data_IF_649407800415
#
_entry.id   IF_649407800415
#
_cell.length_a   1.000
_cell.length_b   1.000
_cell.length_c   1.000
_cell.angle_alpha   90.00
_cell.angle_beta   90.00
_cell.angle_gamma   90.00
#
_symmetry.space_group_name_H-M   'P 1'
#
loop_
_entity.id
_entity.type
_entity.pdbx_description
1 polymer ?
#
# COMPACT_ATOMS: atom_id res chain seq x y z
N UNK A 1 3.06 -38.10 19.73
CA UNK A 1 2.57 -38.11 21.14
C UNK A 1 1.88 -36.63 21.45
N UNK A 2 1.15 -36.74 21.84
CA UNK A 2 0.48 -35.53 22.05
C UNK A 2 0.39 -34.93 23.71
N UNK A 3 0.73 -33.92 23.95
CA UNK A 3 0.12 -33.36 25.28
C UNK A 3 -0.23 -31.52 24.97
N UNK A 4 -1.76 -31.38 25.23
CA UNK A 4 -2.27 -30.36 25.16
C UNK A 4 -2.03 -29.95 26.66
N UNK A 5 -1.79 -28.39 27.08
CA UNK A 5 -2.07 -27.99 28.00
C UNK A 5 -3.23 -27.19 28.30
N UNK A 6 -4.21 -27.09 28.54
CA UNK A 6 -5.27 -26.02 29.16
C UNK A 6 -4.74 -25.18 30.19
N UNK A 7 -5.23 -23.38 29.59
CA UNK A 7 -5.34 -22.78 30.81
C UNK A 7 -6.82 -22.58 31.67
N UNK A 8 -6.45 -22.39 33.16
CA UNK A 8 -7.37 -22.28 34.25
C UNK A 8 -8.09 -20.78 34.01
N UNK A 9 -9.32 -20.90 34.33
CA UNK A 9 -10.21 -20.06 34.56
C UNK A 9 -10.17 -19.22 35.94
N UNK A 10 -9.83 -17.93 35.63
CA UNK A 10 -9.64 -17.15 36.74
C UNK A 10 -11.04 -16.30 37.05
N UNK A 11 -11.80 -16.36 37.73
CA UNK A 11 -13.18 -15.61 38.24
C UNK A 11 -13.01 -14.14 38.73
N UNK A 12 -13.58 -13.32 38.35
CA UNK A 12 -12.92 -11.98 39.62
C UNK A 12 -14.08 -11.39 39.57
N UNK A 13 -14.59 -11.02 40.91
CA UNK A 13 -15.86 -10.82 41.16
C UNK A 13 -16.21 -9.23 40.30
N UNK A 14 -17.60 -8.72 40.70
CA UNK A 14 -18.33 -7.46 40.29
C UNK A 14 -18.55 -6.59 42.26
N UNK A 15 -17.77 -5.83 41.90
CA UNK A 15 -18.35 -4.59 43.14
C UNK A 15 -19.33 -3.42 42.26
N UNK A 16 -20.43 -3.59 42.83
CA UNK A 16 -21.58 -2.14 42.43
C UNK A 16 -21.20 -1.44 43.26
N UNK A 17 -21.05 -0.01 43.49
CA UNK A 17 -21.04 1.03 44.23
C UNK A 17 -22.44 1.89 43.25
N UNK A 18 -23.66 2.06 44.00
CA UNK A 18 -24.76 3.18 43.37
C UNK A 18 -24.76 4.17 44.24
N UNK A 19 -24.37 5.57 43.96
CA UNK A 19 -24.79 6.66 44.99
C UNK A 19 -25.90 7.70 44.07
N UNK A 20 -26.99 7.63 44.86
CA UNK A 20 -28.30 8.04 44.24
C UNK A 20 -27.84 9.90 44.81
N UNK A 21 -28.34 10.89 44.10
CA UNK A 21 -28.52 12.35 45.10
C UNK A 21 -29.36 13.05 44.04
N UNK A 22 -31.12 13.07 44.88
CA UNK A 22 -31.88 14.24 44.29
C UNK A 22 -31.74 15.48 44.87
N UNK A 23 -31.68 16.78 44.18
CA UNK A 23 -32.35 17.26 45.04
C UNK A 23 -33.23 18.42 44.37
N UNK A 24 -34.23 19.20 44.35
CA UNK A 24 -35.34 19.66 44.05
C UNK A 24 -34.85 21.38 44.44
N UNK A 25 -36.07 22.51 43.26
CA UNK A 25 -36.23 23.51 43.73
C UNK A 25 -35.89 24.28 42.79
N UNK A 26 -36.53 25.04 42.32
CA UNK A 26 -38.04 26.11 42.32
C UNK A 26 -37.86 27.61 42.20
N UNK A 27 -39.02 28.01 41.19
CA UNK A 27 -39.42 28.89 41.14
C UNK A 27 -38.48 30.73 40.34
N UNK A 28 -38.71 31.02 39.31
CA UNK A 28 -39.75 32.28 39.11
C UNK A 28 -38.57 33.34 38.55
N UNK A 29 -39.39 34.10 37.44
CA UNK A 29 -39.57 34.95 37.19
C UNK A 29 -38.88 35.93 35.68
N UNK A 30 -39.76 36.12 34.96
CA UNK A 30 -40.13 37.09 34.05
C UNK A 30 -38.75 38.34 33.96
N UNK A 31 -38.17 38.64 32.67
CA UNK A 31 -38.87 39.64 31.44
C UNK A 31 -37.85 39.76 30.76
N UNK A 32 -38.04 40.35 29.85
CA UNK A 32 -37.68 41.45 28.50
C UNK A 32 -37.00 40.95 27.69
N UNK A 33 -36.50 40.69 26.35
CA UNK A 33 -35.95 40.71 25.46
C UNK A 33 -35.83 42.33 24.87
N UNK A 34 -34.05 41.94 24.67
CA UNK A 34 -33.55 43.52 24.04
C UNK A 34 -33.44 42.72 22.11
N UNK A 35 -33.47 43.76 21.36
CA UNK A 35 -33.00 43.86 20.00
C UNK A 35 -31.90 43.18 19.58
N UNK A 36 -32.09 42.20 17.95
CA UNK A 36 -31.40 41.85 17.58
C UNK A 36 -30.32 42.79 16.53
N UNK A 37 -29.36 42.00 17.13
CA UNK A 37 -28.47 43.01 16.00
C UNK A 37 -27.98 41.94 15.10
N UNK A 38 -27.75 42.23 13.92
CA UNK A 38 -27.05 41.26 12.56
C UNK A 38 -25.70 40.91 12.55
N UNK A 39 -25.49 39.70 13.39
CA UNK A 39 -23.99 39.43 13.33
C UNK A 39 -23.23 38.86 11.83
N UNK A 40 -22.42 39.30 11.80
CA UNK A 40 -21.94 38.80 10.36
C UNK A 40 -21.04 37.79 10.68
N UNK A 41 -22.20 36.16 9.65
CA UNK A 41 -21.58 35.06 9.15
C UNK A 41 -20.45 34.91 9.95
N UNK A 42 -19.19 34.51 10.40
CA UNK A 42 -18.31 34.01 10.39
C UNK A 42 -18.58 32.47 9.58
N UNK A 43 -18.13 32.89 8.23
CA UNK A 43 -18.06 30.97 7.59
C UNK A 43 -17.43 30.35 8.46
N UNK A 44 -17.42 29.32 9.73
CA UNK A 44 -16.65 28.06 9.92
C UNK A 44 -16.06 27.75 8.41
N UNK A 45 -15.06 28.08 8.17
CA UNK A 45 -14.40 27.10 7.53
C UNK A 45 -14.30 25.26 8.30
N UNK A 46 -14.64 24.58 7.32
CA UNK A 46 -14.96 23.07 8.05
C UNK A 46 -13.32 22.42 7.78
N UNK A 47 -12.67 22.31 8.96
CA UNK A 47 -11.67 22.21 8.60
C UNK A 47 -11.97 20.18 8.47
N UNK A 48 -11.33 20.47 6.59
CA UNK A 48 -11.50 18.93 6.06
C UNK A 48 -10.47 18.32 7.44
N UNK A 49 -11.16 17.38 7.96
CA UNK A 49 -10.70 16.12 8.57
C UNK A 49 -9.80 15.39 7.55
N UNK A 50 -8.80 15.17 7.73
CA UNK A 50 -7.75 15.12 7.12
C UNK A 50 -8.01 13.43 6.52
N UNK A 51 -8.06 12.57 5.82
CA UNK A 51 -8.01 11.49 5.29
C UNK A 51 -7.09 10.86 6.23
N UNK A 52 -7.23 9.40 6.61
CA UNK A 52 -6.94 8.78 7.24
C UNK A 52 -6.33 7.78 5.85
N UNK A 53 -6.52 7.86 4.61
CA UNK A 53 -6.27 6.70 3.42
C UNK A 53 -5.19 8.08 2.35
N UNK A 54 -3.57 7.69 2.78
CA UNK A 54 -2.80 8.43 2.13
C UNK A 54 -2.61 7.83 0.48
N UNK A 55 -1.88 8.90 -0.65
CA UNK A 55 -1.80 8.08 -1.84
C UNK A 55 0.11 8.40 -1.58
N UNK A 56 0.17 6.84 -2.43
CA UNK A 56 1.92 6.31 -2.65
C UNK A 56 2.03 5.88 -3.43
N UNK A 57 2.48 6.75 -5.04
CA UNK A 57 2.65 6.22 -5.89
C UNK A 57 3.69 5.44 -6.08
N UNK A 58 3.90 4.45 -6.89
CA UNK A 58 5.05 3.62 -7.45
C UNK A 58 5.49 5.19 -8.73
N UNK A 59 7.31 5.32 -8.03
CA UNK A 59 8.28 5.59 -8.97
C UNK A 59 9.29 4.88 -10.09
N UNK A 60 9.59 5.47 -10.83
CA UNK A 60 11.18 5.22 -11.17
C UNK A 60 12.44 5.75 -9.94
N UNK A 61 13.10 4.82 -9.38
CA UNK A 61 14.04 4.61 -8.46
C UNK A 61 15.27 5.17 -9.79
N UNK A 62 15.32 5.06 -10.81
CA UNK A 62 16.52 5.51 -11.60
C UNK A 62 16.07 6.81 -12.83
N UNK A 63 15.27 6.67 -12.30
CA UNK A 63 14.53 8.19 -13.77
C UNK A 63 13.36 8.74 -13.35
N UNK A 64 14.04 9.94 -12.93
CA UNK A 64 12.59 11.23 -12.76
C UNK A 64 11.66 11.41 -13.62
N UNK A 65 10.20 11.33 -13.11
CA UNK A 65 9.38 11.60 -13.87
C UNK A 65 8.51 13.15 -13.74
N UNK A 66 8.32 14.03 -14.68
CA UNK A 66 7.69 14.99 -14.85
C UNK A 66 6.13 14.61 -13.70
N UNK A 67 5.78 13.98 -14.01
CA UNK A 67 3.74 13.54 -12.70
C UNK A 67 4.43 13.36 -11.43
N UNK A 68 5.79 13.02 -10.98
CA UNK A 68 6.22 12.29 -9.71
C UNK A 68 5.59 13.01 -8.32
N UNK A 69 5.44 14.36 -8.85
CA UNK A 69 4.73 14.93 -7.70
C UNK A 69 3.57 15.40 -7.77
N UNK A 70 3.38 15.04 -8.44
CA UNK A 70 1.56 15.28 -8.78
C UNK A 70 0.29 14.38 -8.03
N UNK A 71 -0.76 15.00 -7.04
CA UNK A 71 -0.98 14.72 -6.24
C UNK A 71 -1.03 14.87 -4.77
N UNK A 72 0.70 15.13 -4.20
CA UNK A 72 1.45 15.47 -3.54
C UNK A 72 1.99 14.35 -2.56
N UNK A 73 2.15 13.39 -2.74
CA UNK A 73 2.90 11.70 -1.96
C UNK A 73 2.84 12.14 -1.09
N UNK A 74 2.22 11.65 0.05
CA UNK A 74 3.34 11.53 1.02
C UNK A 74 4.32 10.55 1.51
N UNK A 75 4.67 9.32 0.11
CA UNK A 75 5.29 8.25 0.77
C UNK A 75 5.30 7.84 -0.97
N UNK A 76 6.79 7.11 -1.21
CA UNK A 76 7.06 6.61 -2.60
C UNK A 76 7.16 5.91 -2.55
N UNK A 77 6.91 4.50 -3.58
CA UNK A 77 7.25 3.30 -3.84
C UNK A 77 8.55 3.57 -4.87
N UNK A 78 9.31 3.08 -4.16
CA UNK A 78 10.61 3.29 -4.95
C UNK A 78 10.82 1.61 -6.01
N UNK A 79 10.67 1.69 -6.97
CA UNK A 79 10.61 0.33 -8.11
C UNK A 79 11.89 0.49 -8.70
N UNK A 80 12.67 -0.18 -9.03
CA UNK A 80 12.70 -1.84 -7.91
C UNK A 80 14.20 -1.78 -7.54
N UNK A 81 14.30 -3.00 -6.64
CA UNK A 81 15.32 -3.25 -5.80
C UNK A 81 15.52 -4.91 -6.37
N UNK A 82 15.99 -5.55 -7.39
CA UNK A 82 16.48 -6.76 -8.08
C UNK A 82 17.35 -7.24 -8.30
N UNK A 83 17.89 -8.40 -8.38
CA UNK A 83 19.02 -8.82 -7.97
C UNK A 83 20.10 -8.87 -9.27
N UNK A 84 21.58 -8.51 -9.24
CA UNK A 84 22.35 -8.86 -10.57
C UNK A 84 22.64 -9.85 -11.11
N UNK A 85 21.53 -9.98 -12.34
CA UNK A 85 21.32 -11.15 -12.85
C UNK A 85 21.36 -12.36 -11.71
N UNK A 86 21.96 -13.19 -11.36
CA UNK A 86 21.92 -14.50 -11.00
C UNK A 86 22.63 -14.62 -9.53
N UNK A 87 23.02 -13.41 -9.34
CA UNK A 87 23.62 -12.97 -7.64
C UNK A 87 23.07 -12.48 -6.82
N UNK A 88 23.21 -12.63 -5.31
CA UNK A 88 22.25 -11.68 -4.50
C UNK A 88 22.83 -10.89 -4.03
N UNK A 89 23.35 -9.63 -5.31
CA UNK A 89 23.82 -8.36 -4.98
C UNK A 89 22.54 -7.39 -5.40
N UNK A 90 21.92 -7.07 -4.75
CA UNK A 90 20.89 -6.33 -4.98
C UNK A 90 21.55 -4.91 -5.74
N UNK A 91 20.82 -4.82 -6.78
CA UNK A 91 20.39 -3.18 -7.75
C UNK A 91 19.42 -2.70 -7.98
N UNK A 92 19.57 -1.35 -8.20
CA UNK A 92 18.21 -0.70 -9.56
C UNK A 92 17.82 -1.29 -10.26
N UNK A 93 16.66 -1.84 -10.53
CA UNK A 93 16.57 -2.27 -11.85
C UNK A 93 17.47 -3.67 -12.21
N UNK A 94 18.01 -3.91 -11.09
CA UNK A 94 18.99 -4.92 -11.95
C UNK A 94 20.42 -4.72 -12.64
N UNK A 95 20.42 -2.90 -12.81
CA UNK A 95 21.04 -2.37 -12.97
C UNK A 95 22.38 -1.43 -12.49
N UNK A 96 21.79 -0.85 -12.11
CA UNK A 96 22.75 0.34 -10.96
C UNK A 96 22.84 -0.01 -9.74
N UNK A 97 24.08 0.09 -8.83
CA UNK A 97 24.64 -0.01 -7.69
C UNK A 97 23.70 0.48 -6.72
N UNK A 98 23.79 0.29 -5.63
CA UNK A 98 22.70 0.32 -4.48
C UNK A 98 23.24 1.51 -3.88
N UNK A 99 24.07 2.04 -4.32
CA UNK A 99 24.83 3.94 -3.80
C UNK A 99 25.07 4.22 -4.85
N UNK A 100 24.70 4.03 -6.59
CA UNK A 100 24.96 4.64 -7.58
C UNK A 100 24.73 6.52 -6.99
N UNK A 101 25.12 7.28 -7.44
CA UNK A 101 25.27 9.00 -7.53
C UNK A 101 24.01 9.26 -7.84
N UNK A 102 23.35 8.80 -8.96
CA UNK A 102 22.40 9.30 -9.62
C UNK A 102 20.94 9.14 -8.78
N UNK A 103 21.10 7.60 -8.57
CA UNK A 103 20.11 7.17 -7.73
C UNK A 103 19.77 7.57 -6.54
N UNK A 104 20.49 8.04 -5.48
CA UNK A 104 20.61 8.41 -4.56
C UNK A 104 20.51 10.03 -4.73
N UNK A 105 20.37 10.84 -5.78
CA UNK A 105 20.14 12.08 -5.88
C UNK A 105 19.51 12.85 -6.01
N UNK A 106 18.23 11.22 -6.68
CA UNK A 106 17.19 10.79 -6.97
C UNK A 106 16.06 11.14 -5.75
N UNK A 107 16.77 10.15 -5.18
CA UNK A 107 15.47 9.20 -3.79
C UNK A 107 16.11 10.81 -2.96
N UNK A 108 17.04 11.64 -3.11
CA UNK A 108 17.22 12.70 -1.91
C UNK A 108 16.10 14.24 -2.58
N UNK A 109 16.48 13.85 -4.28
CA UNK A 109 15.02 14.75 -4.57
C UNK A 109 13.38 14.47 -4.23
N UNK A 110 13.08 13.18 -4.32
CA UNK A 110 11.98 12.44 -4.05
C UNK A 110 11.24 13.32 -2.56
N UNK A 111 12.60 13.10 -1.86
CA UNK A 111 12.40 13.53 0.01
C UNK A 111 12.54 14.54 0.42
N UNK A 112 12.25 15.84 -1.08
CA UNK A 112 12.46 17.30 -0.37
C UNK A 112 11.58 17.96 -0.14
N UNK A 113 9.87 17.48 -0.44
CA UNK A 113 8.69 17.43 -0.20
C UNK A 113 8.37 16.97 1.31
N UNK A 114 9.08 16.43 2.52
CA UNK A 114 9.18 15.87 3.26
C UNK A 114 8.27 14.56 2.94
N UNK A 115 8.03 13.94 1.59
CA UNK A 115 7.65 13.28 2.05
C UNK A 115 8.93 11.75 2.18
N UNK A 116 8.00 10.54 2.17
CA UNK A 116 8.87 9.17 2.71
C UNK A 116 9.05 8.68 1.30
N UNK A 117 10.07 7.46 1.22
CA UNK A 117 10.00 6.46 0.80
C UNK A 117 10.22 4.89 0.83
N UNK A 118 9.45 4.35 0.22
CA UNK A 118 9.41 2.64 0.65
C UNK A 118 10.31 2.22 -0.41
N UNK A 119 11.49 1.55 -0.09
CA UNK A 119 11.77 0.51 -1.22
C UNK A 119 11.03 -1.18 -1.57
N UNK A 120 10.72 -1.06 -3.11
CA UNK A 120 9.70 -1.63 -3.51
C UNK A 120 11.30 -3.29 -3.66
N UNK A 121 10.86 -4.60 -3.33
CA UNK A 121 11.62 -5.48 -4.03
C UNK A 121 11.06 -6.28 -4.53
N UNK A 122 11.39 -6.53 -5.66
CA UNK A 122 10.84 -7.89 -7.03
C UNK A 122 9.99 -7.08 -8.24
N UNK A 123 8.97 -6.93 -8.20
CA UNK A 123 8.01 -6.79 -9.33
C UNK A 123 8.20 -7.72 -10.65
N UNK A 124 7.61 -7.66 -11.38
CA UNK A 124 7.19 -8.25 -12.80
C UNK A 124 8.38 -8.83 -13.50
N UNK A 125 9.81 -8.33 -13.32
CA UNK A 125 10.70 -7.75 -14.47
C UNK A 125 11.91 -8.72 -13.81
N UNK A 126 12.68 -8.93 -14.41
CA UNK A 126 14.36 -9.49 -13.55
C UNK A 126 13.72 -11.02 -12.32
N UNK A 127 15.10 -10.75 -11.70
CA UNK A 127 14.92 -12.14 -10.69
C UNK A 127 14.98 -11.65 -9.52
N UNK A 128 13.98 -11.70 -8.34
CA UNK A 128 14.30 -11.35 -7.58
C UNK A 128 15.10 -11.94 -6.21
N UNK A 129 15.72 -11.60 -5.71
CA UNK A 129 16.54 -11.41 -4.33
C UNK A 129 16.50 -12.92 -3.86
N UNK A 130 15.69 -13.26 -3.12
CA UNK A 130 15.52 -14.54 -2.52
C UNK A 130 15.10 -15.62 -3.27
N UNK A 131 15.50 -15.37 -4.96
CA UNK A 131 15.41 -16.55 -5.86
C UNK A 131 17.18 -16.52 -5.86
N UNK A 132 17.85 -15.90 -5.27
CA UNK A 132 19.65 -15.64 -5.97
C UNK A 132 20.24 -15.85 -4.60
N UNK A 133 19.64 -15.60 -3.82
CA UNK A 133 20.46 -15.63 -1.88
C UNK A 133 20.42 -17.27 -1.60
N UNK A 134 21.13 -17.80 -0.71
CA UNK A 134 21.81 -18.80 -0.75
C UNK A 134 21.32 -19.23 1.04
N UNK A 135 20.65 -18.20 1.20
CA UNK A 135 20.67 -18.01 3.15
C UNK A 135 19.74 -16.56 3.59
N UNK A 136 19.17 -16.91 4.64
CA UNK A 136 18.13 -16.12 4.87
C UNK A 136 19.15 -14.88 5.64
N UNK A 137 20.03 -14.83 5.95
CA UNK A 137 20.94 -13.68 6.83
C UNK A 137 21.52 -13.19 5.15
N UNK A 138 22.20 -13.96 4.17
CA UNK A 138 22.65 -13.12 3.15
C UNK A 138 21.74 -12.15 2.62
N UNK A 139 20.42 -12.59 2.39
CA UNK A 139 18.93 -12.43 1.86
C UNK A 139 19.02 -10.43 2.89
N UNK A 140 18.23 -11.03 3.99
CA UNK A 140 18.65 -9.87 5.01
C UNK A 140 19.39 -8.87 4.84
N UNK A 141 20.93 -9.14 4.74
CA UNK A 141 22.09 -8.22 4.75
C UNK A 141 21.50 -7.66 3.24
N UNK A 142 21.16 -8.10 2.10
CA UNK A 142 21.02 -7.58 0.83
C UNK A 142 19.65 -6.71 0.78
N UNK A 143 18.90 -6.69 1.80
CA UNK A 143 17.73 -6.21 1.78
C UNK A 143 17.94 -4.54 2.80
N UNK A 144 18.76 -5.06 3.47
CA UNK A 144 19.38 -4.35 4.89
C UNK A 144 20.06 -3.07 3.78
N UNK A 145 21.42 -3.76 2.90
CA UNK A 145 22.20 -2.13 2.15
C UNK A 145 20.87 -1.12 1.49
N UNK A 146 19.87 -1.89 0.50
CA UNK A 146 19.10 -1.38 -0.28
C UNK A 146 18.41 -0.05 0.77
N UNK A 147 17.74 -0.81 1.74
CA UNK A 147 17.19 0.37 2.80
C UNK A 147 18.04 1.54 3.23
N UNK A 148 19.18 1.21 3.84
CA UNK A 148 20.54 2.27 4.24
C UNK A 148 20.23 3.29 3.45
N UNK A 149 20.83 2.83 2.04
CA UNK A 149 20.96 3.76 0.96
C UNK A 149 20.14 4.67 0.95
N UNK A 150 18.73 4.18 0.36
CA UNK A 150 17.64 4.90 0.53
C UNK A 150 17.21 5.71 1.53
N UNK A 151 17.61 5.30 2.81
CA UNK A 151 17.41 5.78 4.26
C UNK A 151 15.95 5.91 4.34
N UNK A 152 15.37 4.87 4.40
CA UNK A 152 14.17 3.96 4.73
C UNK A 152 13.77 3.04 5.25
N UNK A 153 12.92 3.88 5.98
CA UNK A 153 12.13 2.11 7.21
C UNK A 153 10.98 1.86 6.93
N UNK A 154 10.71 1.55 5.60
CA UNK A 154 9.87 0.86 4.99
C UNK A 154 10.15 -0.03 4.11
N UNK A 155 9.76 -1.29 3.46
CA UNK A 155 10.34 -2.01 2.57
C UNK A 155 9.06 -2.72 2.24
N UNK A 156 8.78 -2.85 0.79
CA UNK A 156 7.49 -3.18 0.06
C UNK A 156 8.52 -4.45 -0.50
N UNK A 157 7.51 -5.83 -0.32
CA UNK A 157 7.79 -6.81 -1.19
C UNK A 157 6.77 -7.16 -2.08
N UNK A 158 7.04 -6.65 -3.54
CA UNK A 158 6.34 -7.24 -4.86
C UNK A 158 6.90 -8.50 -5.40
N UNK A 159 5.74 -9.23 -4.81
CA UNK A 159 6.00 -10.76 -5.51
C UNK A 159 4.93 -11.18 -6.33
N UNK A 160 5.82 -11.62 -7.54
CA UNK A 160 5.17 -12.11 -8.82
C UNK A 160 5.11 -13.38 -9.27
N UNK A 161 4.34 -13.95 -10.44
CA UNK A 161 4.22 -14.86 -11.08
C UNK A 161 5.24 -16.25 -10.65
N UNK A 162 6.47 -16.56 -10.79
CA UNK A 162 7.02 -18.06 -10.74
C UNK A 162 7.18 -17.34 -9.40
N UNK A 163 7.92 -16.71 -8.95
CA UNK A 163 8.26 -15.84 -7.20
C UNK A 163 7.50 -16.43 -6.34
N UNK A 164 6.18 -16.22 -6.49
CA UNK A 164 5.09 -16.24 -6.22
C UNK A 164 4.55 -17.85 -5.85
N UNK A 165 4.98 -18.41 -6.57
CA UNK A 165 4.75 -20.50 -6.50
C UNK A 165 5.71 -20.76 -6.02
N UNK A 166 6.82 -20.70 -5.72
CA UNK A 166 8.18 -20.99 -4.90
C UNK A 166 8.20 -21.12 -3.94
N UNK A 167 7.95 -21.97 -3.43
CA UNK A 167 7.60 -22.19 -1.62
C UNK A 167 9.37 -21.94 -1.39
N UNK A 168 10.07 -22.28 -1.57
CA UNK A 168 11.76 -22.34 -0.77
C UNK A 168 12.17 -20.40 -1.34
N UNK A 169 12.12 -19.89 -2.13
CA UNK A 169 12.03 -18.04 -1.68
C UNK A 169 11.19 -17.82 -1.45
N UNK A 170 9.68 -18.22 -0.88
CA UNK A 170 8.82 -17.33 -0.02
C UNK A 170 9.51 -17.88 1.02
N UNK A 171 9.41 -19.07 1.21
CA UNK A 171 10.28 -19.30 3.40
C UNK A 171 11.13 -18.61 3.60
N UNK A 172 12.80 -18.68 2.36
CA UNK A 172 13.79 -17.75 2.52
C UNK A 172 13.73 -16.42 2.87
N UNK A 173 12.77 -16.07 2.41
CA UNK A 173 12.38 -14.11 2.13
C UNK A 173 11.51 -14.23 3.02
N UNK A 174 10.46 -14.72 4.30
CA UNK A 174 9.70 -14.97 5.40
C UNK A 174 11.15 -15.19 6.27
N UNK A 175 12.04 -15.86 6.49
CA UNK A 175 12.95 -15.84 7.46
C UNK A 175 14.13 -14.48 7.22
N UNK A 176 14.49 -14.00 5.97
CA UNK A 176 15.16 -12.83 6.02
C UNK A 176 14.36 -11.77 6.56
N UNK A 177 12.85 -11.54 5.81
CA UNK A 177 12.10 -10.37 6.83
C UNK A 177 12.35 -10.22 8.24
N UNK A 178 11.99 -11.78 8.74
CA UNK A 178 12.16 -11.43 10.23
C UNK A 178 13.34 -10.97 11.19
N UNK A 179 14.32 -11.59 10.00
CA UNK A 179 15.85 -11.34 10.64
C UNK A 179 16.24 -9.81 10.67
N UNK A 180 15.57 -9.06 9.53
CA UNK A 180 15.34 -7.64 9.30
C UNK A 180 14.74 -7.00 10.33
N UNK A 181 14.03 -7.59 10.62
CA UNK A 181 12.69 -6.72 12.14
C UNK A 181 13.70 -7.08 13.09
N UNK A 182 14.48 -8.03 13.33
CA UNK A 182 14.73 -8.30 14.57
C UNK A 182 16.09 -6.87 14.81
N UNK A 183 16.90 -6.65 13.80
CA UNK A 183 18.10 -5.99 13.70
C UNK A 183 17.40 -4.37 13.35
N UNK A 184 16.18 -3.78 13.08
CA UNK A 184 15.55 -2.73 12.54
C UNK A 184 14.66 -2.94 13.05
N UNK A 185 14.63 -2.09 14.60
CA UNK A 185 13.36 -1.93 14.89
C UNK A 185 12.20 -0.67 14.38
N UNK A 186 11.01 -1.01 14.24
CA UNK A 186 10.13 -0.22 13.85
C UNK A 186 9.95 -0.18 12.15
N UNK A 187 10.83 -1.47 12.05
CA UNK A 187 10.84 -1.19 9.73
C UNK A 187 9.30 -2.01 9.93
N UNK A 188 8.51 -1.17 9.08
CA UNK A 188 7.23 -1.50 8.30
C UNK A 188 7.92 -2.14 7.00
N UNK A 189 7.00 -3.57 7.16
CA UNK A 189 7.20 -4.76 5.93
C UNK A 189 5.77 -4.07 5.21
N UNK A 190 5.48 -3.80 4.08
CA UNK A 190 4.06 -4.78 2.94
C UNK A 190 4.58 -5.68 2.55
N UNK A 191 3.55 -5.97 1.87
CA UNK A 191 3.81 -7.13 0.46
C UNK A 191 2.79 -6.94 -0.21
N UNK A 192 3.12 -6.26 -1.66
CA UNK A 192 2.81 -6.19 -2.84
C UNK A 192 2.32 -7.50 -3.61
N UNK A 193 0.76 -8.17 -4.21
CA UNK A 193 0.72 -9.51 -4.32
C UNK A 193 -0.73 -9.25 -5.66
N UNK A 194 -0.34 -9.72 -6.55
CA UNK A 194 -1.91 -9.98 -7.42
C UNK A 194 -3.00 -10.24 -6.87
N UNK A 195 -3.98 -10.14 -7.08
CA UNK A 195 -5.46 -9.79 -6.83
C UNK A 195 -6.32 -10.72 -8.04
N UNK A 196 -7.51 -11.25 -7.45
CA UNK A 196 -8.83 -11.40 -8.54
C UNK A 196 -9.83 -10.97 -7.98
N UNK A 197 -10.83 -10.54 -8.36
CA UNK A 197 -12.10 -10.25 -8.02
C UNK A 197 -12.92 -11.00 -6.54
N UNK A 198 -12.23 -12.73 -6.83
CA UNK A 198 -12.33 -12.85 -6.07
C UNK A 198 -11.34 -13.31 -4.63
N UNK A 199 -10.56 -12.70 -4.40
CA UNK A 199 -9.19 -12.22 -3.81
C UNK A 199 -7.64 -12.65 -4.07
N UNK A 200 -7.29 -12.93 -3.02
CA UNK A 200 -5.45 -13.94 -3.49
C UNK A 200 -5.84 -15.10 -4.21
N UNK A 201 -5.06 -15.50 -4.25
CA UNK A 201 -5.14 -16.93 -5.33
C UNK A 201 -4.53 -17.90 -3.64
N UNK A 202 -4.16 -19.04 -4.29
CA UNK A 202 -3.33 -20.16 -3.25
C UNK A 202 -1.86 -19.60 -2.77
N UNK A 203 -1.67 -19.10 -3.65
CA UNK A 203 0.08 -18.90 -4.02
C UNK A 203 0.42 -17.38 -2.80
N UNK A 204 -0.36 -16.47 -2.63
CA UNK A 204 -0.84 -15.51 -2.27
C UNK A 204 -0.91 -15.68 -0.92
N UNK A 205 -1.72 -16.72 -0.38
CA UNK A 205 -2.19 -16.69 0.84
C UNK A 205 -0.82 -17.50 1.27
N UNK A 206 -0.27 -18.58 0.91
CA UNK A 206 0.71 -19.44 1.06
C UNK A 206 2.12 -18.60 1.44
N UNK A 207 2.45 -17.19 0.65
CA UNK A 207 3.39 -16.61 1.02
C UNK A 207 2.66 -16.03 2.35
N UNK A 208 1.83 -15.56 2.39
CA UNK A 208 1.27 -14.41 4.23
C UNK A 208 0.94 -15.77 4.89
N UNK A 209 1.16 -16.81 4.84
CA UNK A 209 0.78 -17.77 6.20
C UNK A 209 2.14 -18.16 6.33
N UNK A 210 3.35 -18.49 5.50
CA UNK A 210 4.85 -18.33 5.74
C UNK A 210 5.21 -17.26 6.03
N UNK A 211 4.69 -15.74 6.02
CA UNK A 211 5.06 -14.55 6.98
C UNK A 211 4.85 -14.57 8.39
N UNK A 212 3.68 -15.12 8.54
CA UNK A 212 3.00 -15.42 9.99
C UNK A 212 3.84 -16.54 10.51
N UNK A 213 3.98 -17.69 9.85
CA UNK A 213 4.71 -18.59 10.92
C UNK A 213 6.25 -18.10 11.12
N UNK A 214 6.84 -17.49 9.97
CA UNK A 214 7.94 -16.72 10.69
C UNK A 214 8.10 -15.62 11.84
N UNK A 215 7.04 -14.78 12.21
CA UNK A 215 6.47 -14.17 12.79
C UNK A 215 6.75 -13.01 12.62
N UNK A 216 7.01 -12.56 10.97
CA UNK A 216 7.07 -11.24 10.34
C UNK A 216 5.76 -10.61 10.70
N UNK A 217 6.40 -9.32 11.16
CA UNK A 217 5.26 -8.07 11.53
C UNK A 217 4.70 -7.60 9.85
N UNK A 218 3.98 -8.28 9.03
CA UNK A 218 3.18 -7.48 8.17
C UNK A 218 2.23 -6.32 8.58
N UNK A 219 3.03 -5.00 7.90
CA UNK A 219 2.20 -3.83 8.28
C UNK A 219 0.87 -3.57 7.60
N UNK A 220 1.20 -4.12 6.24
CA UNK A 220 0.27 -3.65 4.98
C UNK A 220 0.57 -4.87 4.06
N UNK A 221 -0.99 -5.34 3.30
CA UNK A 221 -0.81 -6.14 1.78
C UNK A 221 -1.45 -4.99 1.04
N UNK A 222 -0.81 -5.14 0.22
CA UNK A 222 -0.97 -3.81 -0.91
C UNK A 222 -1.68 -4.96 -2.25
N UNK A 223 -2.36 -4.57 -2.21
CA UNK A 223 -3.38 -5.36 -3.58
C UNK A 223 -3.23 -4.75 -5.49
N UNK A 224 -2.54 -5.92 -6.14
CA UNK A 224 -2.54 -5.26 -7.46
C UNK A 224 -3.81 -5.25 -8.42
N UNK A 225 -4.70 -4.18 -8.25
CA UNK A 225 -5.95 -4.00 -9.19
C UNK A 225 -5.85 -3.62 -10.19
N UNK A 226 -5.43 -4.53 -10.75
CA UNK A 226 -4.73 -4.70 -12.62
C UNK A 226 -5.06 -6.24 -12.75
N UNK A 227 -4.90 -6.40 -14.23
CA UNK A 227 -4.35 -7.36 -14.89
C UNK A 227 -4.88 -8.48 -14.81
N UNK A 228 -6.39 -8.88 -14.23
CA UNK A 228 -7.39 -9.69 -13.95
C UNK A 228 -7.90 -10.93 -15.03
N UNK A 229 -7.26 -10.59 -16.46
CA UNK A 229 -7.49 -11.49 -17.70
C UNK A 229 -8.63 -10.94 -18.63
N UNK A 230 -8.52 -11.29 -19.43
CA UNK A 230 -8.85 -10.56 -20.90
C UNK A 230 -10.90 -10.54 -20.82
N UNK A 231 -11.20 -11.52 -19.72
CA UNK A 231 -12.49 -11.68 -19.80
C UNK A 231 -12.80 -10.61 -18.83
N UNK A 232 -12.59 -9.72 -17.98
CA UNK A 232 -12.58 -8.80 -17.05
C UNK A 232 -12.58 -7.21 -18.07
N UNK A 233 -13.78 -7.66 -18.55
CA UNK A 233 -14.04 -5.97 -19.78
C UNK A 233 -14.78 -4.98 -19.35
N UNK A 234 -15.62 -5.07 -17.93
CA UNK A 234 -16.15 -4.19 -17.51
C UNK A 234 -15.61 -3.20 -16.39
N UNK A 235 -16.32 -2.61 -15.55
CA UNK A 235 -15.99 -1.50 -15.08
C UNK A 235 -14.80 -1.75 -13.93
N UNK A 236 -13.46 -1.29 -13.82
CA UNK A 236 -12.09 -1.58 -13.25
C UNK A 236 -12.23 -0.86 -12.03
N UNK A 237 -12.91 0.41 -11.48
CA UNK A 237 -12.98 0.77 -10.43
C UNK A 237 -13.79 -0.50 -9.16
N UNK A 238 -15.03 -1.20 -9.76
CA UNK A 238 -15.61 -1.87 -9.39
C UNK A 238 -15.31 -3.50 -9.25
N UNK A 239 -14.11 -4.05 -10.47
CA UNK A 239 -13.51 -5.26 -9.94
C UNK A 239 -12.41 -5.01 -8.60
N UNK A 240 -11.69 -3.66 -8.69
CA UNK A 240 -11.05 -3.36 -7.68
C UNK A 240 -11.56 -3.29 -6.14
N UNK A 241 -12.67 -2.49 -6.23
CA UNK A 241 -13.34 -2.69 -4.61
C UNK A 241 -13.61 -4.23 -4.51
N UNK A 242 -14.37 -4.94 -5.47
CA UNK A 242 -14.26 -6.47 -4.97
C UNK A 242 -13.46 -7.16 -4.58
N UNK A 243 -12.03 -7.24 -5.44
CA UNK A 243 -10.93 -7.79 -4.91
C UNK A 243 -10.91 -7.20 -3.39
N UNK A 244 -11.30 -5.94 -3.07
CA UNK A 244 -10.49 -5.45 -1.77
C UNK A 244 -12.12 -5.67 -0.40
N UNK A 245 -12.94 -6.31 -1.19
CA UNK A 245 -13.41 -6.78 -0.42
C UNK A 245 -13.29 -8.60 -0.26
N UNK A 246 -12.80 -9.15 -1.11
CA UNK A 246 -12.53 -10.05 -1.15
C UNK A 246 -11.14 -10.47 -0.13
N UNK A 247 -10.05 -10.10 -0.34
CA UNK A 247 -8.77 -9.73 0.29
C UNK A 247 -9.03 -9.38 1.46
N UNK A 248 -9.60 -8.32 2.14
CA UNK A 248 -10.34 -8.05 3.50
C UNK A 248 -10.82 -9.68 4.21
N UNK A 249 -11.51 -10.06 3.40
CA UNK A 249 -12.21 -11.29 4.32
C UNK A 249 -11.26 -12.29 4.73
N UNK A 250 -10.39 -12.59 3.75
CA UNK A 250 -9.09 -13.62 3.70
C UNK A 250 -7.91 -12.57 4.87
N UNK A 251 -7.45 -11.34 4.38
CA UNK A 251 -6.77 -11.15 6.07
C UNK A 251 -7.48 -10.89 7.22
N UNK A 252 -8.63 -10.87 7.21
CA UNK A 252 -9.48 -11.39 8.41
C UNK A 252 -9.10 -12.31 9.27
N UNK A 253 -9.65 -13.84 8.54
CA UNK A 253 -9.04 -14.74 8.69
C UNK A 253 -7.48 -15.46 9.10
N UNK A 254 -6.52 -15.38 8.12
CA UNK A 254 -5.35 -15.51 8.09
C UNK A 254 -4.43 -14.88 9.44
N UNK A 255 -4.88 -13.84 9.78
CA UNK A 255 -4.08 -13.00 10.90
C UNK A 255 -4.83 -12.75 12.27
N UNK A 256 -6.12 -13.62 11.93
CA UNK A 256 -7.20 -13.15 13.06
C UNK A 256 -7.69 -11.97 13.62
N UNK A 257 -7.61 -10.99 12.58
CA UNK A 257 -7.75 -9.21 12.67
C UNK A 257 -9.29 -9.28 12.85
N UNK A 258 -9.75 -7.95 13.50
CA UNK A 258 -11.37 -7.16 13.29
C UNK A 258 -11.53 -6.39 12.00
N UNK A 259 -12.67 -6.80 11.37
CA UNK A 259 -12.54 -6.10 10.21
C UNK A 259 -12.25 -4.62 10.30
N UNK A 260 -11.98 -3.46 11.06
CA UNK A 260 -11.23 -2.18 10.99
C UNK A 260 -9.93 -2.17 10.79
N UNK A 261 -9.29 -3.89 11.28
CA UNK A 261 -8.12 -3.84 11.53
C UNK A 261 -7.41 -4.03 10.09
N UNK A 262 -8.36 -5.16 9.44
CA UNK A 262 -8.01 -5.89 8.37
C UNK A 262 -7.98 -4.66 6.84
N UNK A 263 -9.00 -3.52 7.20
CA UNK A 263 -9.18 -2.77 6.13
C UNK A 263 -7.69 -1.50 6.14
N UNK A 264 -7.52 -1.33 7.31
CA UNK A 264 -6.34 -0.51 7.82
C UNK A 264 -5.08 -1.35 7.88
N UNK A 265 -4.76 -2.52 7.24
CA UNK A 265 -4.04 -3.40 6.61
C UNK A 265 -3.39 -3.63 5.36
N UNK A 266 -4.67 -3.10 4.90
CA UNK A 266 -4.56 -3.25 3.06
C UNK A 266 -4.18 -2.02 2.67
N UNK A 267 -3.96 -2.05 1.76
CA UNK A 267 -3.83 -1.14 0.29
C UNK A 267 -3.99 -1.53 -0.95
N UNK A 268 -4.37 -0.43 -1.84
CA UNK A 268 -4.88 -1.02 -3.33
C UNK A 268 -3.59 -0.27 -4.42
N UNK A 269 -3.28 -0.91 -4.93
CA UNK A 269 -2.38 -0.68 -6.53
C UNK A 269 -2.77 -0.85 -7.55
N UNK A 270 -3.40 0.24 -8.41
CA UNK A 270 -3.84 -0.19 -9.68
C UNK A 270 -3.01 0.36 -10.85
N UNK A 271 -3.08 -0.11 -11.80
CA UNK A 271 -2.24 0.26 -12.93
C UNK A 271 -3.67 0.98 -13.75
N UNK A 272 -2.95 2.35 -14.28
CA UNK A 272 -3.80 3.61 -14.72
C UNK A 272 -3.65 3.35 -16.07
N UNK A 273 -4.58 3.84 -16.64
CA UNK A 273 -5.34 3.97 -18.10
C UNK A 273 -5.14 2.21 -18.88
N UNK A 274 -4.84 1.82 -19.93
CA UNK A 274 -4.45 0.64 -20.56
C UNK A 274 -4.05 -0.02 -19.98
N UNK A 275 -4.30 -1.47 -19.68
CA UNK A 275 -3.82 -2.22 -18.72
C UNK A 275 -2.60 -3.33 -19.71
N UNK A 276 -2.01 -4.27 -19.15
CA UNK A 276 -0.91 -4.98 -20.19
C UNK A 276 -1.91 -6.37 -20.16
N UNK A 277 -2.98 -6.56 -20.14
CA UNK A 277 -3.97 -7.47 -20.92
C UNK A 277 -5.03 -6.80 -21.32
N UNK A 278 -5.29 -7.56 -22.55
CA UNK A 278 -6.08 -6.84 -23.59
C UNK A 278 -8.04 -6.73 -22.63
N UNK A 279 -8.50 -5.51 -22.98
CA UNK A 279 -10.05 -5.25 -22.52
C UNK A 279 -9.88 -4.80 -21.34
N UNK A 280 -8.83 -4.70 -20.59
CA UNK A 280 -8.94 -3.46 -19.27
C UNK A 280 -7.74 -2.46 -19.43
N UNK A 281 -9.43 -1.16 -18.82
CA UNK A 281 -8.92 0.10 -18.87
C UNK A 281 -8.94 0.87 -17.70
N UNK A 282 -7.95 0.85 -16.74
CA UNK A 282 -8.52 1.97 -15.61
C UNK A 282 -8.48 3.14 -16.05
N UNK A 283 -9.55 3.87 -15.91
CA UNK A 283 -10.13 5.47 -16.03
C UNK A 283 -10.18 6.22 -14.96
N UNK A 284 -10.04 7.56 -15.31
CA UNK A 284 -9.86 8.58 -13.91
C UNK A 284 -10.79 8.44 -12.97
N UNK A 285 -12.17 8.17 -13.34
CA UNK A 285 -13.30 7.71 -13.20
C UNK A 285 -13.52 6.68 -11.99
N UNK A 286 -12.55 5.44 -12.34
CA UNK A 286 -12.28 4.69 -11.65
C UNK A 286 -10.99 5.12 -10.02
N UNK A 287 -10.27 5.56 -10.73
CA UNK A 287 -9.41 6.15 -9.57
C UNK A 287 -10.35 6.88 -8.62
N UNK A 288 -11.28 7.94 -9.11
CA UNK A 288 -12.19 8.51 -7.96
C UNK A 288 -13.01 7.26 -7.23
N UNK A 289 -13.50 6.82 -7.89
CA UNK A 289 -14.22 5.39 -7.52
C UNK A 289 -13.21 4.70 -5.84
N UNK A 290 -12.47 4.41 -6.71
CA UNK A 290 -11.41 3.52 -5.45
C UNK A 290 -10.75 4.29 -4.33
N UNK A 291 -10.31 5.40 -4.81
CA UNK A 291 -10.04 7.02 -3.60
C UNK A 291 -10.96 7.01 -2.57
N UNK A 292 -12.45 7.35 -3.36
CA UNK A 292 -13.87 6.98 -2.38
C UNK A 292 -14.50 6.23 -1.45
N UNK A 293 -13.80 5.10 -2.05
CA UNK A 293 -14.07 3.60 -1.61
C UNK A 293 -12.57 3.26 -0.26
N UNK A 294 -11.36 4.06 -0.25
CA UNK A 294 -10.56 3.53 0.05
C UNK A 294 -10.76 4.45 1.79
N UNK A 295 -11.30 5.42 1.17
CA UNK A 295 -11.59 6.37 2.14
C UNK A 295 -12.38 6.07 3.46
N UNK A 296 -13.70 5.85 2.72
CA UNK A 296 -14.71 5.22 3.25
C UNK A 296 -14.25 4.07 4.56
N UNK A 297 -13.37 3.51 3.88
CA UNK A 297 -13.03 1.63 4.70
C UNK A 297 -11.79 2.26 5.65
N UNK A 298 -10.92 3.46 5.46
CA UNK A 298 -9.73 3.78 5.81
C UNK A 298 -8.80 2.53 5.52
N UNK A 299 -8.86 2.42 4.31
CA UNK A 299 -7.48 2.04 4.09
C UNK A 299 -6.40 2.53 4.09
N UNK A 300 -5.54 1.85 4.41
CA UNK A 300 -3.72 2.20 4.74
C UNK A 300 -3.36 3.31 3.59
N UNK A 301 -3.36 3.52 2.12
CA UNK A 301 -2.87 4.00 1.07
C UNK A 301 -4.03 3.59 -0.29
N UNK A 302 -3.91 4.40 -1.12
CA UNK A 302 -4.12 4.02 -2.67
C UNK A 302 -2.68 4.34 -3.26
N UNK A 303 -2.80 3.57 -4.47
CA UNK A 303 -1.39 3.91 -5.15
C UNK A 303 -1.73 3.71 -7.15
N UNK A 304 -0.95 3.75 -7.56
CA UNK A 304 -0.92 3.09 -9.15
C UNK A 304 0.38 2.93 -9.52
N UNK A 305 0.39 2.11 -10.93
CA UNK A 305 1.50 1.86 -11.76
C UNK A 305 0.91 2.58 -12.62
N UNK A 306 2.23 3.60 -12.83
CA UNK A 306 2.88 4.54 -11.81
C UNK A 306 3.04 6.29 -12.38
N UNK A 307 3.84 6.50 -11.89
CA UNK A 307 3.96 8.42 -12.26
C UNK A 307 4.20 8.48 -13.68
N UNK A 308 5.51 7.49 -14.13
CA UNK A 308 5.75 7.84 -15.32
C UNK A 308 4.74 7.45 -16.65
N UNK A 309 3.58 7.15 -16.54
CA UNK A 309 2.41 6.82 -17.10
C UNK A 309 1.08 7.90 -17.17
N UNK A 310 1.62 8.41 -16.12
CA UNK A 310 0.09 9.42 -16.08
C UNK A 310 0.72 10.80 -16.51
N UNK A 311 0.04 10.22 -17.87
CA UNK A 311 -0.16 11.65 -19.08
C UNK A 311 -0.54 10.67 -20.00
N UNK A 312 -1.09 11.72 -21.11
CA UNK A 312 -1.56 10.95 -22.64
C UNK A 312 -1.00 10.69 -23.67
N UNK A 313 -0.85 10.19 -24.04
CA UNK A 313 0.47 9.04 -25.08
C UNK A 313 0.23 10.60 -25.86
N UNK A 314 1.10 10.38 -26.76
CA UNK A 314 1.50 11.55 -28.01
C UNK A 314 1.31 11.02 -29.39
N UNK A 315 0.65 11.83 -30.14
CA UNK A 315 0.40 11.05 -31.22
C UNK A 315 0.71 9.88 -32.00
N UNK A 316 1.89 10.00 -31.94
CA UNK A 316 3.23 9.00 -32.17
C UNK A 316 3.26 8.10 -31.68
N UNK A 317 2.61 8.08 -30.58
CA UNK A 317 3.00 6.93 -29.72
C UNK A 317 2.84 5.27 -30.33
N UNK A 318 3.15 4.62 -30.13
CA UNK A 318 3.25 3.04 -30.28
C UNK A 318 2.45 2.45 -29.31
N UNK A 319 1.81 1.03 -29.94
CA UNK A 319 1.03 0.38 -28.73
C UNK A 319 1.77 -0.14 -27.19
N UNK A 320 3.14 -0.36 -27.19
CA UNK A 320 4.21 -0.43 -26.64
C UNK A 320 4.32 0.64 -25.46
N UNK A 321 3.98 1.81 -26.12
CA UNK A 321 4.31 3.21 -25.06
C UNK A 321 3.18 3.15 -23.73
N UNK A 322 2.03 2.81 -24.21
CA UNK A 322 0.93 2.81 -23.38
C UNK A 322 1.33 1.77 -22.24
N UNK A 323 1.47 0.57 -22.30
CA UNK A 323 2.01 -0.50 -21.44
C UNK A 323 3.31 0.47 -20.33
N UNK A 324 4.51 0.82 -20.67
CA UNK A 324 5.37 1.72 -20.16
C UNK A 324 5.34 3.08 -19.75
N UNK A 325 5.09 4.06 -20.83
CA UNK A 325 5.56 5.19 -20.67
C UNK A 325 4.28 6.56 -20.82
N UNK A 326 3.15 6.52 -20.73
CA UNK A 326 2.02 6.73 -21.27
C UNK A 326 0.91 6.11 -20.11
N UNK A 327 -0.75 6.12 -20.39
CA UNK A 327 -1.66 5.82 -19.86
C UNK A 327 -2.88 5.09 -20.73
N UNK A 328 -1.91 5.43 -22.27
CA UNK A 328 -3.42 4.77 -23.15
C UNK A 328 -4.54 5.47 -23.27
N UNK A 329 -5.07 6.79 -21.95
CA UNK A 329 -6.44 7.43 -22.26
C UNK A 329 -6.25 8.87 -22.41
N UNK A 330 -7.28 9.31 -22.68
CA UNK A 330 -7.36 10.77 -22.82
C UNK A 330 -7.15 11.15 -21.66
N UNK A 331 -6.15 12.30 -21.26
CA UNK A 331 -6.30 13.23 -19.69
C UNK A 331 -4.87 14.08 -19.82
N UNK A 332 -4.95 14.95 -18.69
CA UNK A 332 -4.11 15.93 -18.53
C UNK A 332 -2.72 15.18 -17.43
N UNK A 333 -1.51 15.40 -18.30
CA UNK A 333 -0.59 14.75 -16.81
C UNK A 333 -0.69 15.06 -15.84
N UNK A 334 -0.68 14.32 -14.87
CA UNK A 334 -1.23 14.18 -13.41
C UNK A 334 -2.46 13.96 -12.95
N UNK A 335 -3.46 13.81 -14.04
CA UNK A 335 -4.79 13.41 -13.71
C UNK A 335 -4.96 12.41 -13.13
N UNK A 336 -4.55 11.47 -12.89
CA UNK A 336 -4.59 10.03 -11.78
C UNK A 336 -4.11 10.61 -10.88
N UNK A 337 -2.99 10.99 -10.48
CA UNK A 337 -2.45 11.66 -9.11
C UNK A 337 -3.39 12.13 -8.41
N UNK A 338 -4.07 13.55 -9.34
CA UNK A 338 -5.45 14.49 -8.30
C UNK A 338 -5.91 13.65 -7.78
N UNK A 339 -6.47 12.77 -9.12
CA UNK A 339 -8.25 11.98 -8.76
C UNK A 339 -7.49 10.69 -7.32
N UNK A 340 -6.24 10.27 -7.17
CA UNK A 340 -5.90 9.32 -6.27
C UNK A 340 -5.81 9.96 -5.11
N UNK A 341 -5.12 11.64 -5.11
CA UNK A 341 -4.83 12.55 -4.16
C UNK A 341 -6.17 12.66 -3.36
N UNK A 342 -7.46 13.06 -3.95
CA UNK A 342 -8.24 13.40 -3.12
C UNK A 342 -9.21 14.52 -3.31
#
# INVERSE_FOLDING_TARGET
>A
MRNFLRPAAGLVCAVALACAGCSSGDSGTTDAAPARTPGTGSSASAASSGSSTSYAPYVSATTPGATDAAGSPTTYNLAFVIADGSTCTPKWNGTYAIGDAAVTSRIAALKKSGARVRVSFGGASGKELASTCDSARELADAYGQALDRAGSSQADFDVEGAQLADSASVALRSEAIALLQKERAGLKVSFTLPVMPSGLDDDGLALLESANDHAVKVSTVNIMTMNYGSSYADDMGDYAITSAGAAHRQLEKLFGLSAASAWQGLALTSMIGVNDVDNETFGLEDAAQVREFAERKKIAWVSMWSTFRDRQCGDSAHADDAATDCSGVRQSSGAFAEAFAG
#
